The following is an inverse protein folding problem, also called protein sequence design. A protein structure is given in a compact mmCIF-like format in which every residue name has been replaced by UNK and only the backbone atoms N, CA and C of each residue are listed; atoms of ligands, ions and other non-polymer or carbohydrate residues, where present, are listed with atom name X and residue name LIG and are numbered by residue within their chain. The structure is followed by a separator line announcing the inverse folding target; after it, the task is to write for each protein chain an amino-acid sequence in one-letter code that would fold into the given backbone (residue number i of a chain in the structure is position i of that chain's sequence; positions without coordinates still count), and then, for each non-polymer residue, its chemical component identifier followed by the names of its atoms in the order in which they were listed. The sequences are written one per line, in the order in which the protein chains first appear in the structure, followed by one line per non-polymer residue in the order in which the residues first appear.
data_IF_690103584885
#
_entry.id   IF_690103584885
#
_cell.length_a   1.000
_cell.length_b   1.000
_cell.length_c   1.000
_cell.angle_alpha   90.00
_cell.angle_beta   90.00
_cell.angle_gamma   90.00
#
_symmetry.space_group_name_H-M   'P 1'
#
loop_
_entity.id
_entity.type
_entity.pdbx_description
1 polymer ?
#
# COMPACT_ATOMS: atom_id res chain seq x y z
N UNK A 1 -20.34 -5.52 -1.29
CA UNK A 1 -20.83 -4.78 -2.76
C UNK A 1 -20.62 -6.32 -3.82
N UNK A 2 -21.40 -6.63 -5.11
CA UNK A 2 -20.32 -7.43 -5.86
C UNK A 2 -19.19 -7.10 -6.14
N UNK A 3 -18.01 -8.31 -6.60
CA UNK A 3 -16.78 -7.99 -7.52
C UNK A 3 -17.44 -7.27 -8.30
N UNK A 4 -16.36 -6.34 -8.59
CA UNK A 4 -16.35 -4.93 -10.12
C UNK A 4 -15.70 -5.73 -10.89
N UNK A 5 -15.79 -5.71 -12.13
CA UNK A 5 -15.93 -6.28 -13.23
C UNK A 5 -15.38 -4.89 -13.84
N UNK A 6 -14.28 -4.88 -14.60
CA UNK A 6 -12.73 -4.38 -14.95
C UNK A 6 -12.22 -4.94 -16.56
N UNK A 7 -11.46 -3.91 -17.02
CA UNK A 7 -10.81 -4.74 -18.30
C UNK A 7 -10.36 -5.90 -17.74
N UNK A 8 -10.55 -6.86 -18.12
CA UNK A 8 -9.42 -7.97 -18.47
C UNK A 8 -9.60 -8.89 -16.74
N UNK A 9 -10.54 -8.43 -15.56
CA UNK A 9 -10.58 -8.81 -14.55
C UNK A 9 -12.00 -8.14 -13.61
N UNK A 10 -12.15 -9.35 -12.75
CA UNK A 10 -13.11 -8.83 -11.53
C UNK A 10 -12.11 -8.61 -10.14
N UNK A 11 -12.19 -7.45 -10.01
CA UNK A 11 -11.93 -6.67 -8.40
C UNK A 11 -12.52 -7.36 -7.21
N UNK A 12 -12.28 -7.77 -6.07
CA UNK A 12 -13.10 -7.53 -5.21
C UNK A 12 -13.15 -6.56 -4.26
N UNK A 13 -14.42 -6.26 -3.64
CA UNK A 13 -14.02 -4.39 -2.86
C UNK A 13 -15.23 -5.05 -1.37
N UNK A 14 -14.72 -5.01 -0.35
CA UNK A 14 -15.63 -4.63 1.06
C UNK A 14 -15.97 -3.25 1.06
N UNK A 15 -17.16 -2.63 1.21
CA UNK A 15 -17.76 -1.27 1.18
C UNK A 15 -18.23 -1.62 2.72
N UNK A 16 -17.78 -0.32 3.45
CA UNK A 16 -18.06 -0.16 4.94
C UNK A 16 -18.74 1.04 4.86
N UNK A 17 -19.57 1.84 5.71
CA UNK A 17 -20.24 3.09 6.23
C UNK A 17 -20.46 4.31 4.81
N UNK A 18 -20.80 5.34 5.48
CA UNK A 18 -21.29 6.08 4.09
C UNK A 18 -20.89 7.50 4.14
N UNK A 19 -21.07 8.55 3.15
CA UNK A 19 -20.08 9.58 2.93
C UNK A 19 -19.34 10.10 2.07
N UNK A 20 -18.55 10.79 1.88
CA UNK A 20 -17.28 10.96 0.70
C UNK A 20 -16.35 9.66 0.73
N UNK A 21 -16.28 9.19 -0.59
CA UNK A 21 -15.11 7.58 -0.76
C UNK A 21 -14.12 7.86 -0.59
N UNK A 22 -13.13 6.82 0.17
CA UNK A 22 -12.00 6.85 0.50
C UNK A 22 -12.01 5.26 0.08
N UNK A 23 -10.82 5.06 -1.07
CA UNK A 23 -10.13 3.64 -1.73
C UNK A 23 -9.33 3.22 -0.77
N UNK A 24 -8.80 2.12 0.03
CA UNK A 24 -7.65 1.57 0.55
C UNK A 24 -6.99 0.45 0.04
N UNK A 25 -6.26 0.67 -0.87
CA UNK A 25 -4.97 0.20 -1.56
C UNK A 25 -3.87 -0.69 -0.28
N UNK A 26 -3.77 -1.93 -0.14
CA UNK A 26 -3.12 -2.68 0.63
C UNK A 26 -1.73 -2.70 0.14
N UNK A 27 -0.79 -3.33 1.45
CA UNK A 27 0.63 -4.09 0.63
C UNK A 27 0.93 -4.70 0.12
N UNK A 28 2.28 -5.20 -0.32
CA UNK A 28 2.39 -6.49 -1.05
C UNK A 28 1.62 -7.75 -0.09
N UNK A 29 1.20 -7.88 -1.26
CA UNK A 29 0.67 -9.51 -0.85
C UNK A 29 -0.18 -9.49 -0.11
N UNK A 30 -0.94 -8.27 0.34
CA UNK A 30 -2.02 -8.25 1.28
C UNK A 30 -3.35 -8.20 0.87
N UNK A 31 -4.36 -8.45 1.27
CA UNK A 31 -5.47 -8.22 1.21
C UNK A 31 -6.32 -7.13 1.53
N UNK A 32 -7.56 -6.68 0.63
CA UNK A 32 -8.51 -6.19 2.33
C UNK A 32 -8.55 -5.91 3.40
N UNK A 33 -8.46 -7.43 4.30
CA UNK A 33 -8.49 -7.35 5.67
C UNK A 33 -7.11 -6.90 6.68
N UNK A 34 -6.10 -6.78 5.30
CA UNK A 34 -5.02 -5.54 6.08
C UNK A 34 -5.71 -4.33 6.66
N UNK A 35 -6.72 -3.87 6.16
CA UNK A 35 -7.66 -3.18 6.84
C UNK A 35 -8.65 -2.80 7.87
N UNK A 36 -8.23 -4.04 8.43
CA UNK A 36 -9.51 -4.82 9.40
C UNK A 36 -10.13 -4.13 10.67
N UNK A 37 -8.66 -3.51 11.14
CA UNK A 37 -9.25 -2.43 12.13
C UNK A 37 -8.94 -0.79 12.08
N UNK A 38 -8.99 -0.58 10.72
CA UNK A 38 -9.05 0.53 10.35
C UNK A 38 -10.04 1.16 9.81
N UNK A 39 -11.06 0.40 9.05
CA UNK A 39 -12.32 0.17 8.39
C UNK A 39 -13.42 0.68 9.01
N UNK A 40 -13.41 -0.04 10.23
CA UNK A 40 -14.46 0.40 10.87
C UNK A 40 -14.58 1.65 11.97
N UNK A 41 -12.99 2.33 11.89
CA UNK A 41 -13.15 4.00 12.17
C UNK A 41 -13.11 4.89 11.19
N UNK A 42 -12.77 4.49 9.95
CA UNK A 42 -12.93 4.98 8.65
C UNK A 42 -14.67 5.40 8.50
N UNK A 43 -15.26 4.37 8.56
CA UNK A 43 -16.83 3.91 8.49
C UNK A 43 -17.45 4.65 8.82
N UNK A 44 -17.26 5.58 10.03
CA UNK A 44 -18.06 6.65 10.98
C UNK A 44 -18.00 7.29 10.25
N UNK A 45 -17.39 8.07 9.40
CA UNK A 45 -17.16 9.04 8.42
C UNK A 45 -17.03 9.39 7.01
N UNK A 46 -17.28 8.05 6.53
CA UNK A 46 -16.95 7.99 4.76
C UNK A 46 -17.18 6.97 4.46
N UNK A 47 -17.62 6.38 3.18
CA UNK A 47 -17.56 5.10 2.37
C UNK A 47 -16.72 4.55 2.23
N UNK A 48 -16.17 3.74 2.98
CA UNK A 48 -14.83 3.02 2.29
C UNK A 48 -14.81 2.24 1.64
N UNK A 49 -13.68 1.78 0.70
CA UNK A 49 -13.93 0.80 0.06
C UNK A 49 -12.27 0.23 0.02
N UNK A 50 -12.48 -0.84 0.44
CA UNK A 50 -11.23 -1.97 0.75
C UNK A 50 -11.07 -2.61 -0.12
N UNK A 51 -10.19 -3.12 -0.92
CA UNK A 51 -9.83 -3.75 -2.31
C UNK A 51 -9.40 -4.55 -2.10
N UNK A 52 -8.93 -5.86 -2.84
CA UNK A 52 -8.24 -6.96 -2.85
C UNK A 52 -7.31 -6.49 -4.97
N UNK A 53 -5.93 -6.01 -4.53
CA UNK A 53 -5.81 -5.60 -5.93
C UNK A 53 -5.71 -7.18 -6.88
N UNK A 54 -5.73 -7.10 -8.24
CA UNK A 54 -5.53 -8.08 -8.88
C UNK A 54 -4.47 -9.07 -8.87
N UNK A 55 -4.26 -10.44 -8.60
CA UNK A 55 -3.31 -11.45 -8.17
C UNK A 55 -3.74 -11.77 -6.76
N UNK A 56 -4.47 -11.04 -6.10
CA UNK A 56 -4.58 -11.08 -4.53
C UNK A 56 -5.99 -11.19 -4.10
N UNK A 57 -5.90 -12.15 -2.70
CA UNK A 57 -7.09 -12.38 -2.08
C UNK A 57 -8.28 -12.74 -2.82
N UNK A 58 -9.66 -12.09 -3.08
CA UNK A 58 -10.86 -12.99 -3.99
C UNK A 58 -10.72 -12.24 -5.27
N UNK A 59 -9.67 -11.04 -5.92
CA UNK A 59 -9.61 -10.66 -6.88
C UNK A 59 -9.25 -11.48 -8.21
N UNK A 60 -9.32 -11.47 -9.17
CA UNK A 60 -8.84 -11.94 -10.26
C UNK A 60 -7.03 -12.40 -10.16
N UNK A 61 -7.10 -13.88 -10.58
CA UNK A 61 -5.55 -14.39 -10.44
C UNK A 61 -5.04 -13.94 -11.80
N UNK A 62 -4.69 -13.42 -12.34
CA UNK A 62 -4.24 -13.14 -13.70
C UNK A 62 -2.26 -13.39 -13.66
N UNK A 63 -1.93 -14.64 -14.56
CA UNK A 63 -0.88 -14.75 -14.89
C UNK A 63 0.10 -13.59 -14.38
N UNK A 64 1.50 -13.91 -14.34
CA UNK A 64 2.72 -12.69 -14.20
C UNK A 64 2.81 -12.04 -15.82
N UNK A 65 3.59 -11.18 -16.55
CA UNK A 65 3.58 -9.91 -15.29
C UNK A 65 3.33 -9.23 -14.68
N UNK A 66 3.10 -8.74 -13.23
CA UNK A 66 2.28 -7.74 -12.86
C UNK A 66 3.36 -6.62 -12.67
N UNK A 67 2.55 -5.12 -12.82
CA UNK A 67 3.55 -3.88 -12.44
C UNK A 67 2.50 -3.09 -11.88
N UNK A 68 3.02 -1.69 -11.14
CA UNK A 68 2.87 -1.21 -10.24
C UNK A 68 1.68 -0.58 -11.14
N UNK A 69 1.83 0.33 -12.77
CA UNK A 69 1.44 1.00 -13.46
C UNK A 69 0.03 -0.05 -13.64
N UNK A 70 0.00 -1.17 -14.18
CA UNK A 70 -1.26 -1.81 -14.30
C UNK A 70 -2.31 -2.14 -13.49
N UNK A 71 -1.59 -2.25 -11.96
CA UNK A 71 -2.54 -1.96 -10.76
C UNK A 71 -3.31 -0.29 -10.80
N UNK A 72 -2.08 0.72 -11.19
CA UNK A 72 -2.96 1.94 -11.17
C UNK A 72 -3.89 1.97 -12.16
N UNK A 73 -3.91 1.48 -13.42
CA UNK A 73 -4.82 1.70 -14.54
C UNK A 73 -6.13 0.09 -14.13
N UNK A 74 -5.68 -0.64 -13.44
CA UNK A 74 -7.04 -1.09 -12.91
C UNK A 74 -8.12 -0.95 -11.70
N UNK A 75 -7.48 0.39 -10.90
CA UNK A 75 -8.21 0.97 -9.86
C UNK A 75 -8.76 1.79 -10.64
N UNK A 76 -8.02 2.98 -11.51
CA UNK A 76 -8.56 4.08 -12.10
C UNK A 76 -10.11 3.44 -13.48
N UNK A 77 -10.02 2.01 -13.86
CA UNK A 77 -11.01 1.20 -14.46
C UNK A 77 -12.10 1.06 -13.31
N UNK A 78 -11.58 1.00 -12.23
CA UNK A 78 -12.52 0.39 -10.62
C UNK A 78 -13.35 1.76 -10.17
N UNK A 79 -12.50 3.08 -10.24
CA UNK A 79 -13.42 4.28 -9.83
C UNK A 79 -14.29 4.42 -10.81
N UNK A 80 -13.90 4.57 -12.41
CA UNK A 80 -14.57 5.00 -13.36
C UNK A 80 -15.94 4.07 -13.18
N UNK A 81 -15.81 2.53 -12.80
CA UNK A 81 -17.04 1.96 -12.73
C UNK A 81 -18.18 1.73 -11.62
N UNK A 82 -17.77 2.43 -11.04
CA UNK A 82 -18.47 3.21 -8.96
C UNK A 82 -19.37 4.11 -9.77
N UNK A 83 -18.56 4.73 -10.69
CA UNK A 83 -19.36 6.42 -10.56
C UNK A 83 -19.23 7.46 -9.57
N UNK A 84 -18.46 7.10 -8.68
CA UNK A 84 -18.49 8.16 -7.77
C UNK A 84 -18.01 9.81 -7.77
N UNK A 85 -17.17 9.80 -8.92
CA UNK A 85 -15.99 11.00 -10.03
C UNK A 85 -14.88 10.88 -8.79
N UNK A 86 -14.45 11.95 -8.66
CA UNK A 86 -13.12 11.94 -8.03
C UNK A 86 -13.21 11.59 -6.34
N UNK A 87 -12.01 10.83 -5.83
CA UNK A 87 -12.54 9.65 -4.80
C UNK A 87 -11.42 10.22 -4.19
N UNK A 88 -10.89 9.55 -2.39
CA UNK A 88 -10.12 9.95 -2.06
C UNK A 88 -8.91 8.21 -2.11
N UNK A 89 -7.58 8.49 -1.96
CA UNK A 89 -7.03 7.43 -2.58
C UNK A 89 -5.90 6.99 -0.80
N UNK A 90 -6.00 6.12 -0.61
CA UNK A 90 -5.03 5.66 0.56
C UNK A 90 -4.60 4.75 -0.08
N UNK A 91 -3.29 4.42 -0.20
CA UNK A 91 -2.28 3.79 -0.57
C UNK A 91 -0.94 3.47 0.80
N UNK A 92 -0.86 1.96 0.85
CA UNK A 92 -0.05 1.42 2.04
C UNK A 92 0.87 0.79 1.58
N UNK A 93 2.44 1.27 1.60
CA UNK A 93 3.44 0.30 0.95
C UNK A 93 3.54 -0.08 -0.29
N UNK A 94 3.93 -1.06 -0.98
CA UNK A 94 3.40 -1.56 -2.45
C UNK A 94 1.92 -0.67 -2.68
N UNK A 95 1.09 -0.51 -1.91
CA UNK A 95 -0.54 0.19 -2.28
C UNK A 95 -0.21 1.45 -2.21
N UNK A 96 0.83 2.23 -1.65
CA UNK A 96 1.32 3.66 -1.90
C UNK A 96 2.04 4.19 -3.03
N UNK A 97 3.04 3.34 -3.36
CA UNK A 97 3.31 3.31 -4.80
C UNK A 97 1.95 2.47 -6.12
N UNK A 98 1.22 2.27 -5.71
CA UNK A 98 0.29 1.99 -6.89
C UNK A 98 -0.83 3.47 -6.74
N UNK A 99 -0.67 4.09 -5.39
CA UNK A 99 -1.29 5.36 -5.46
C UNK A 99 -0.74 6.43 -5.85
N UNK A 100 0.35 6.39 -6.06
CA UNK A 100 1.21 7.43 -6.80
C UNK A 100 1.42 7.52 -8.38
N UNK A 101 1.04 6.05 -8.81
CA UNK A 101 1.23 5.77 -10.33
C UNK A 101 -0.31 6.09 -10.61
N UNK A 102 -1.60 5.93 -9.69
CA UNK A 102 -2.98 6.43 -10.20
C UNK A 102 -3.07 8.09 -10.09
N UNK A 103 -2.79 8.86 -8.91
CA UNK A 103 -2.30 10.24 -8.90
C UNK A 103 -1.63 10.69 -10.26
N UNK A 104 -0.47 10.30 -10.73
CA UNK A 104 0.36 10.52 -11.76
C UNK A 104 -0.39 10.13 -13.03
N UNK A 105 -1.00 9.23 -13.14
CA UNK A 105 -1.67 8.70 -14.54
C UNK A 105 -3.09 9.26 -15.18
N UNK A 106 -3.53 9.14 -13.45
CA UNK A 106 -5.37 9.47 -13.68
C UNK A 106 -5.67 10.27 -12.63
N UNK A 107 -5.13 11.75 -12.53
CA UNK A 107 -5.31 12.84 -11.63
C UNK A 107 -6.67 13.31 -11.48
N UNK A 108 -7.75 13.00 -12.63
CA UNK A 108 -8.63 13.36 -12.83
C UNK A 108 -10.06 12.42 -11.74
N UNK A 109 -9.33 11.11 -11.63
CA UNK A 109 -10.09 10.48 -10.36
C UNK A 109 -9.74 10.26 -8.76
N UNK A 110 -9.01 11.40 -8.43
CA UNK A 110 -8.47 11.50 -7.49
C UNK A 110 -8.70 12.83 -6.52
N UNK A 111 -9.75 13.04 -5.62
CA UNK A 111 -9.89 14.13 -4.89
C UNK A 111 -8.35 14.50 -3.88
N UNK A 112 -8.02 13.14 -3.02
CA UNK A 112 -7.02 13.50 -2.18
C UNK A 112 -6.10 12.10 -2.95
N UNK A 113 -5.06 12.52 -2.12
CA UNK A 113 -3.84 11.08 -2.26
C UNK A 113 -3.58 10.94 -0.81
N UNK A 114 -3.16 9.91 -0.44
CA UNK A 114 -2.67 9.45 0.99
C UNK A 114 -1.85 8.31 0.95
N UNK A 115 -0.30 8.67 1.65
CA UNK A 115 0.78 7.51 1.04
C UNK A 115 1.07 7.13 2.69
N UNK A 116 1.11 5.75 3.00
CA UNK A 116 1.24 5.52 4.74
C UNK A 116 2.51 4.62 4.36
N UNK A 117 3.97 4.47 4.60
CA UNK A 117 4.70 4.12 4.49
C UNK A 117 5.36 3.56 3.45
N UNK A 118 4.67 4.34 2.41
CA UNK A 118 5.47 4.18 0.44
C UNK A 118 6.41 4.57 0.13
N UNK A 119 6.61 4.25 -1.15
CA UNK A 119 7.86 5.04 -1.64
C UNK A 119 8.03 5.55 -3.22
N UNK A 120 8.93 5.91 -4.02
CA UNK A 120 8.24 6.33 -5.34
C UNK A 120 9.90 5.46 -5.87
N UNK A 121 10.93 5.33 -5.15
CA UNK A 121 11.94 4.24 -5.26
C UNK A 121 12.67 3.60 -4.26
N UNK A 122 13.46 2.49 -4.31
CA UNK A 122 13.98 1.83 -3.32
C UNK A 122 15.65 2.41 -2.95
N UNK A 123 15.88 2.08 -1.62
CA UNK A 123 17.35 2.38 -1.16
C UNK A 123 18.03 0.88 -1.23
N UNK A 124 18.80 0.77 -0.75
CA UNK A 124 19.82 -0.05 -1.57
C UNK A 124 19.97 -1.51 -0.44
N UNK A 125 19.18 -1.00 1.01
CA UNK A 125 19.24 -1.95 2.14
C UNK A 125 17.65 -2.69 2.07
N UNK A 126 16.54 -1.66 1.31
CA UNK A 126 15.42 -2.07 1.11
C UNK A 126 15.35 -3.05 -0.39
N UNK A 127 16.13 -2.84 -1.07
CA UNK A 127 16.35 -3.65 -2.12
C UNK A 127 16.88 -4.87 -1.78
N UNK A 128 18.02 -4.89 -1.04
CA UNK A 128 18.73 -6.39 -1.10
C UNK A 128 17.45 -6.93 0.38
N UNK A 129 16.66 -6.55 1.32
CA UNK A 129 15.64 -7.26 1.68
C UNK A 129 14.95 -8.22 0.95
N UNK A 130 14.24 -7.61 -0.18
CA UNK A 130 12.96 -7.87 -0.90
C UNK A 130 13.93 -8.93 -1.91
N UNK A 131 15.02 -8.43 -2.88
CA UNK A 131 15.82 -9.84 -2.81
C UNK A 131 16.25 -11.38 -2.17
N UNK A 132 16.59 -10.91 -0.85
CA UNK A 132 17.01 -11.87 -0.22
C UNK A 132 15.46 -12.57 0.26
N UNK A 133 14.41 -12.09 0.31
CA UNK A 133 12.97 -12.42 0.12
C UNK A 133 12.59 -13.43 -0.74
N UNK A 134 13.45 -13.02 -1.94
CA UNK A 134 13.17 -13.67 -3.30
C UNK A 134 13.88 -15.24 -3.15
N UNK A 135 15.04 -15.33 -2.57
CA UNK A 135 15.83 -16.16 -2.47
C UNK A 135 15.05 -17.16 -1.09
N UNK A 136 14.77 -16.50 -0.12
CA UNK A 136 13.91 -17.31 0.64
C UNK A 136 12.70 -18.14 0.65
N UNK A 137 11.94 -17.19 -0.49
CA UNK A 137 10.55 -18.17 -1.12
C UNK A 137 10.99 -19.18 -2.27
N UNK A 138 12.20 -18.51 -3.04
CA UNK A 138 13.02 -20.25 -3.86
C UNK A 138 12.95 -21.33 -2.99
N UNK A 139 13.45 -21.42 -2.14
CA UNK A 139 14.34 -22.12 -0.97
C UNK A 139 13.20 -22.87 -0.07
N UNK A 140 12.17 -21.82 0.44
CA UNK A 140 11.40 -22.17 1.60
C UNK A 140 10.34 -22.33 0.98
N UNK A 141 9.48 -21.85 0.16
CA UNK A 141 8.19 -21.61 -0.19
C UNK A 141 8.06 -20.45 0.49
N UNK A 142 6.63 -20.15 0.72
CA UNK A 142 5.35 -19.53 1.35
C UNK A 142 5.20 -20.21 2.38
N UNK A 143 6.38 -20.38 3.63
CA UNK A 143 6.53 -20.89 5.05
C UNK A 143 6.45 -19.79 6.09
N UNK A 144 6.33 -20.72 6.92
CA UNK A 144 6.11 -19.92 8.49
C UNK A 144 7.28 -19.08 9.02
N UNK A 145 8.80 -19.35 8.20
CA UNK A 145 9.80 -18.44 8.79
C UNK A 145 10.03 -17.48 7.64
N UNK A 146 9.34 -18.12 6.45
CA UNK A 146 9.56 -16.44 5.86
C UNK A 146 8.64 -15.74 5.93
N UNK A 147 7.58 -16.10 6.35
CA UNK A 147 6.50 -15.20 6.87
C UNK A 147 7.38 -14.67 8.50
N UNK A 148 8.16 -15.27 9.11
CA UNK A 148 8.04 -14.56 10.13
C UNK A 148 9.13 -13.90 10.10
N UNK A 149 10.19 -14.19 9.16
CA UNK A 149 11.22 -12.96 8.47
C UNK A 149 10.49 -11.59 8.36
N UNK A 150 9.10 -11.61 7.22
CA UNK A 150 8.60 -10.48 6.76
C UNK A 150 8.05 -9.82 8.00
N UNK A 151 7.45 -10.29 9.29
CA UNK A 151 7.17 -9.67 10.40
C UNK A 151 8.23 -8.87 11.37
N UNK A 152 9.38 -9.34 11.28
CA UNK A 152 10.19 -8.92 11.86
C UNK A 152 11.14 -7.50 11.22
N UNK A 153 10.46 -7.06 9.71
CA UNK A 153 10.89 -6.47 9.30
C UNK A 153 9.71 -5.23 9.71
N UNK A 154 8.68 -6.09 9.18
CA UNK A 154 7.43 -4.57 9.28
C UNK A 154 6.53 -4.44 10.47
N UNK A 155 6.58 -5.12 11.72
CA UNK A 155 6.46 -5.06 12.83
C UNK A 155 7.11 -4.54 13.94
N UNK A 156 7.03 -3.49 14.98
CA UNK A 156 8.10 -3.04 15.90
C UNK A 156 8.20 -4.00 17.29
N UNK A 157 9.32 -4.25 17.71
CA UNK A 157 10.17 -5.20 18.38
C UNK A 157 8.80 -5.29 19.73
N UNK A 158 8.29 -3.96 20.50
CA UNK A 158 7.34 -3.96 21.46
C UNK A 158 5.90 -4.33 20.60
N UNK A 159 5.66 -4.27 19.53
CA UNK A 159 3.95 -5.40 19.53
C UNK A 159 4.02 -6.45 19.39
N UNK A 160 5.44 -6.99 18.60
CA UNK A 160 5.56 -8.47 18.64
C UNK A 160 5.67 -8.93 20.09
N UNK A 161 6.31 -8.32 20.96
CA UNK A 161 6.52 -8.77 22.16
C UNK A 161 4.97 -8.67 23.03
N UNK A 162 4.36 -8.31 22.41
CA UNK A 162 2.48 -8.27 23.19
C UNK A 162 2.09 -9.41 22.84
N UNK A 163 1.10 -10.39 23.38
CA UNK A 163 0.22 -11.41 23.67
C UNK A 163 -1.04 -10.71 22.38
N UNK A 164 -1.13 -9.59 22.22
CA UNK A 164 -2.49 -9.05 21.23
C UNK A 164 -1.79 -9.06 20.08
N UNK A 165 -0.56 -8.09 19.84
CA UNK A 165 0.50 -7.95 18.92
C UNK A 165 1.10 -9.36 18.23
N UNK A 166 1.34 -10.04 18.78
CA UNK A 166 1.98 -11.66 18.63
C UNK A 166 0.83 -12.05 17.11
N UNK A 167 -0.87 -12.04 18.35
CA UNK A 167 -2.06 -12.39 17.68
C UNK A 167 -2.20 -12.26 16.12
N UNK A 168 -1.81 -10.88 16.14
CA UNK A 168 -2.09 -9.72 15.15
C UNK A 168 -0.91 -10.58 14.35
N UNK A 169 0.21 -11.05 14.35
CA UNK A 169 1.21 -11.00 13.49
C UNK A 169 0.73 -12.34 12.78
N UNK A 170 0.43 -13.34 13.49
CA UNK A 170 0.31 -14.85 13.41
C UNK A 170 -0.80 -14.57 11.73
N UNK A 171 -1.88 -14.07 12.41
CA UNK A 171 -2.76 -13.85 11.27
C UNK A 171 -2.79 -12.96 10.08
N UNK A 172 -1.56 -11.96 10.25
CA UNK A 172 -1.53 -11.52 9.17
C UNK A 172 -0.52 -12.28 8.01
N UNK A 173 0.62 -12.87 8.93
CA UNK A 173 1.47 -13.72 8.41
C UNK A 173 0.59 -15.05 7.60
N UNK A 174 -0.50 -15.74 8.47
CA UNK A 174 -1.44 -16.33 7.54
C UNK A 174 -2.30 -16.21 6.48
N UNK A 175 -2.60 -14.81 6.65
CA UNK A 175 -3.07 -14.38 5.29
C UNK A 175 -2.23 -14.29 4.12
N UNK A 176 -1.18 -13.81 3.89
CA UNK A 176 0.26 -13.40 3.40
C UNK A 176 0.67 -14.56 2.56
N UNK A 177 0.43 -15.89 3.63
CA UNK A 177 1.01 -17.56 3.15
C UNK A 177 -0.45 -18.15 2.24
N UNK A 178 -1.44 -17.29 2.13
CA UNK A 178 -2.58 -17.67 1.35
C UNK A 178 -2.04 -17.61 -0.57
N UNK A 179 -0.96 -16.56 -0.77
CA UNK A 179 -0.11 -16.55 -1.98
C UNK A 179 0.28 -17.44 -2.45
N UNK A 180 0.73 -18.24 -3.86
CA UNK A 180 1.72 -19.01 -4.07
C UNK A 180 2.77 -18.40 -4.23
N UNK A 181 3.87 -19.11 -3.88
CA UNK A 181 4.89 -18.42 -4.03
C UNK A 181 5.51 -17.94 -5.50
N UNK A 182 5.11 -18.52 -6.64
CA UNK A 182 5.10 -17.62 -8.04
C UNK A 182 4.07 -16.25 -7.67
N UNK A 183 3.19 -16.00 -7.29
CA UNK A 183 2.44 -14.90 -7.26
C UNK A 183 3.02 -13.94 -6.51
N UNK A 184 3.72 -14.12 -5.34
CA UNK A 184 4.03 -13.45 -4.76
C UNK A 184 5.71 -12.64 -5.08
N UNK A 185 6.18 -13.69 -5.64
CA UNK A 185 7.50 -13.73 -6.10
C UNK A 185 7.47 -12.49 -7.13
N UNK A 186 6.39 -12.59 -7.85
CA UNK A 186 6.08 -12.21 -9.02
C UNK A 186 5.83 -10.05 -8.57
N UNK A 187 4.81 -10.26 -7.53
CA UNK A 187 4.89 -9.50 -6.72
C UNK A 187 5.43 -8.51 -6.70
N UNK A 188 7.01 -9.26 -6.09
CA UNK A 188 8.37 -8.41 -5.39
C UNK A 188 9.14 -8.31 -7.08
N UNK A 189 8.86 -8.57 -7.69
CA UNK A 189 9.45 -8.16 -8.88
C UNK A 189 8.89 -7.00 -9.84
N UNK A 190 7.47 -7.15 -9.61
CA UNK A 190 6.74 -5.97 -9.86
C UNK A 190 7.67 -4.39 -8.81
N UNK A 191 7.29 -4.66 -7.94
CA UNK A 191 7.68 -3.89 -7.04
C UNK A 191 9.55 -3.52 -6.90
N UNK A 192 10.07 -4.63 -6.87
CA UNK A 192 11.54 -4.11 -7.95
C UNK A 192 11.91 -3.30 -9.15
N UNK A 193 11.40 -3.57 -9.75
CA UNK A 193 11.42 -3.04 -11.20
C UNK A 193 10.42 -1.25 -11.50
N UNK A 194 9.70 -1.68 -10.05
CA UNK A 194 9.46 0.28 -10.18
C UNK A 194 10.25 1.01 -9.27
N UNK A 195 10.94 0.29 -7.99
CA UNK A 195 11.92 1.12 -7.46
C UNK A 195 12.92 0.91 -8.34
N UNK A 196 13.42 0.48 -9.83
CA UNK A 196 14.48 0.49 -10.74
C UNK A 196 15.94 0.32 -9.81
N UNK A 197 15.97 -0.34 -9.02
CA UNK A 197 17.33 -0.41 -8.01
C UNK A 197 17.79 -1.88 -8.79
N UNK A 198 17.93 -2.30 -10.68
CA UNK A 198 18.15 -3.35 -10.99
C UNK A 198 19.69 -3.10 -11.42
N UNK A 199 20.81 -3.53 -11.51
CA UNK A 199 21.98 -3.34 -12.41
C UNK A 199 21.46 -3.14 -13.86
N UNK A 200 22.02 -2.05 -13.77
CA UNK A 200 21.85 -1.62 -15.84
C UNK A 200 20.62 -0.99 -15.94
N UNK A 201 19.63 -0.59 -15.15
CA UNK A 201 18.82 0.14 -15.32
C UNK A 201 18.96 1.68 -14.56
N UNK A 202 19.95 1.64 -13.91
CA UNK A 202 20.50 3.54 -13.81
C UNK A 202 20.51 4.68 -14.22
N UNK A 203 19.98 4.29 -15.84
CA UNK A 203 19.98 5.07 -17.27
C UNK A 203 18.54 5.80 -17.12
N UNK A 204 17.55 4.87 -16.76
CA UNK A 204 15.61 5.20 -16.88
C UNK A 204 15.49 6.34 -15.62
N UNK A 205 14.67 7.59 -15.92
CA UNK A 205 13.98 8.49 -14.74
C UNK A 205 13.31 7.34 -13.14
N UNK A 206 13.93 7.23 -12.38
CA UNK A 206 13.17 6.78 -11.24
C UNK A 206 11.93 7.92 -11.07
N UNK A 207 10.60 6.81 -10.55
CA UNK A 207 9.69 7.57 -10.37
C UNK A 207 9.65 8.57 -9.52
N UNK A 208 10.38 9.00 -9.25
CA UNK A 208 10.58 10.10 -8.21
C UNK A 208 10.57 11.27 -9.14
N UNK A 209 11.32 11.05 -10.39
CA UNK A 209 11.05 12.52 -10.96
C UNK A 209 10.00 13.12 -11.67
N UNK A 210 9.35 12.23 -11.65
CA UNK A 210 7.58 12.25 -11.89
C UNK A 210 6.55 12.82 -10.84
N UNK A 211 7.00 13.03 -9.73
CA UNK A 211 6.37 13.02 -8.26
C UNK A 211 6.03 14.70 -8.48
N UNK A 212 6.81 15.88 -9.11
CA UNK A 212 6.30 17.07 -9.08
C UNK A 212 5.25 17.11 -10.10
N UNK A 213 4.79 15.96 -11.12
CA UNK A 213 3.65 16.40 -11.82
C UNK A 213 2.53 16.29 -11.08
N UNK A 214 2.33 15.59 -9.49
CA UNK A 214 1.62 15.34 -8.77
C UNK A 214 1.03 16.85 -8.44
N UNK A 215 -0.40 16.90 -8.94
CA UNK A 215 -0.94 18.74 -8.20
C UNK A 215 -2.12 18.46 -6.85
N UNK A 216 -2.21 17.26 -7.10
CA UNK A 216 -3.23 16.74 -5.71
C UNK A 216 -2.93 17.00 -4.45
N UNK A 217 -4.10 17.29 -3.45
CA UNK A 217 -3.77 17.05 -2.21
C UNK A 217 -3.20 16.22 -1.43
N UNK A 218 -1.71 16.13 -1.08
CA UNK A 218 -1.23 15.06 -0.67
C UNK A 218 -0.80 14.70 0.48
N UNK A 219 -1.46 13.46 1.27
CA UNK A 219 -0.89 14.05 2.62
C UNK A 219 0.37 12.23 2.64
N UNK A 220 1.28 12.24 3.30
CA UNK A 220 2.24 11.15 3.06
C UNK A 220 2.87 10.95 4.82
N UNK A 221 2.72 9.76 5.42
CA UNK A 221 2.39 9.27 6.42
C UNK A 221 3.66 8.30 6.81
N UNK A 222 4.13 8.35 7.43
CA UNK A 222 5.84 7.77 7.96
C UNK A 222 5.95 7.54 9.44
N UNK A 223 6.56 6.24 9.80
CA UNK A 223 7.05 5.79 11.16
C UNK A 223 8.24 5.70 11.35
N UNK A 224 8.38 6.41 12.63
CA UNK A 224 10.14 6.44 12.92
C UNK A 224 10.92 5.21 13.53
N UNK A 225 10.15 4.21 13.46
CA UNK A 225 10.34 2.58 13.60
C UNK A 225 10.18 1.70 12.80
N UNK A 226 9.88 2.26 11.29
CA UNK A 226 9.58 1.55 10.07
C UNK A 226 10.88 1.47 9.35
N UNK A 227 11.37 0.04 9.62
CA UNK A 227 12.69 -0.42 9.29
C UNK A 227 12.97 -1.50 7.66
N UNK A 228 11.36 -1.15 7.81
CA UNK A 228 11.39 -1.64 5.87
C UNK A 228 11.57 -0.82 5.12
N UNK A 229 10.75 0.69 5.35
CA UNK A 229 10.80 1.50 4.11
C UNK A 229 10.76 2.82 5.38
N UNK A 230 12.26 3.18 5.11
CA UNK A 230 12.92 4.22 6.14
C UNK A 230 12.23 5.70 5.96
N UNK A 231 12.33 6.27 6.65
CA UNK A 231 11.28 7.87 7.05
C UNK A 231 11.82 8.18 5.68
N UNK A 232 12.89 8.41 5.33
CA UNK A 232 13.66 8.87 4.30
C UNK A 232 13.36 8.74 2.81
N UNK A 233 12.78 8.05 2.65
CA UNK A 233 12.00 7.65 1.28
C UNK A 233 10.38 8.41 1.43
N UNK A 234 9.92 8.70 2.60
CA UNK A 234 8.69 9.19 2.90
C UNK A 234 9.21 10.97 2.34
N UNK A 235 10.18 10.97 3.22
CA UNK A 235 10.52 12.73 3.22
C UNK A 235 11.12 12.65 1.99
N UNK A 236 11.15 12.09 0.72
CA UNK A 236 11.50 12.55 -0.67
C UNK A 236 10.41 12.71 -1.52
N UNK A 237 9.70 11.71 -1.50
CA UNK A 237 8.04 11.89 -1.66
C UNK A 237 7.44 13.03 -1.01
N UNK A 238 7.48 13.76 -0.09
CA UNK A 238 6.98 15.00 0.82
C UNK A 238 7.53 16.18 0.10
N UNK A 239 8.76 16.06 -0.18
CA UNK A 239 9.93 17.19 -0.54
C UNK A 239 9.61 17.54 -2.05
N UNK A 240 9.23 16.04 -3.05
CA UNK A 240 8.80 16.26 -4.25
C UNK A 240 7.50 16.65 -5.00
N UNK A 241 6.51 16.37 -4.57
CA UNK A 241 5.11 16.79 -4.49
C UNK A 241 4.74 18.19 -3.87
N UNK A 242 4.46 19.31 -4.46
CA UNK A 242 4.07 20.81 -4.02
C UNK A 242 3.43 20.56 -3.35
N UNK A 243 2.92 21.48 -2.11
CA UNK A 243 2.12 21.30 -1.19
C UNK A 243 1.95 20.07 -0.43
N UNK A 244 2.45 19.06 -0.17
CA UNK A 244 2.46 17.65 0.21
C UNK A 244 2.50 18.18 1.80
N UNK A 245 2.01 17.49 2.59
CA UNK A 245 1.73 17.31 4.25
C UNK A 245 2.46 16.29 4.61
N UNK A 246 3.20 15.75 5.55
CA UNK A 246 4.19 15.31 6.16
C UNK A 246 3.32 15.08 7.65
N UNK A 247 3.48 13.82 8.02
CA UNK A 247 3.14 12.97 9.17
C UNK A 247 3.56 11.99 9.87
N UNK A 248 4.28 12.20 11.23
CA UNK A 248 5.10 11.26 11.74
C UNK A 248 4.13 10.46 12.59
N UNK A 249 4.24 9.01 12.60
CA UNK A 249 3.59 8.19 13.63
C UNK A 249 4.72 7.82 14.40
N UNK A 250 4.96 8.22 15.44
CA UNK A 250 5.84 7.80 16.72
C UNK A 250 5.69 6.30 17.07
N UNK A 251 6.96 5.85 17.40
CA UNK A 251 6.97 4.06 17.58
C UNK A 251 5.98 3.33 17.01
N UNK A 252 5.57 3.63 15.88
CA UNK A 252 5.10 2.52 14.91
C UNK A 252 6.15 1.76 14.03
N UNK A 253 6.07 0.75 13.13
CA UNK A 253 6.41 0.18 12.46
C UNK A 253 6.19 0.34 10.91
N UNK A 254 6.30 -0.33 9.97
CA UNK A 254 5.61 -0.30 8.73
C UNK A 254 4.42 -0.38 8.45
N UNK A 255 3.55 -1.16 9.64
CA UNK A 255 2.31 -1.43 9.06
C UNK A 255 1.64 -1.07 10.34
N UNK A 256 1.44 0.61 10.36
CA UNK A 256 0.71 1.38 11.67
C UNK A 256 -0.78 1.01 11.79
N UNK A 257 -1.41 0.78 10.62
CA UNK A 257 -3.07 -0.07 10.42
C UNK A 257 -2.82 -1.24 10.99
N UNK A 258 -2.18 -1.71 11.76
CA UNK A 258 -2.34 -2.65 12.65
C UNK A 258 -1.95 -2.51 13.80
N UNK A 259 -0.65 -1.71 14.17
CA UNK A 259 0.02 -1.43 15.27
C UNK A 259 -0.88 -0.21 16.12
N UNK A 260 -1.30 0.81 15.64
CA UNK A 260 -2.11 2.04 16.07
C UNK A 260 -3.10 2.84 14.90
N UNK A 261 -3.91 2.07 14.81
CA UNK A 261 -5.21 2.12 13.88
C UNK A 261 -5.86 3.62 13.87
N UNK A 262 -5.91 3.62 14.96
CA UNK A 262 -6.92 4.83 15.79
C UNK A 262 -5.83 6.26 15.30
N UNK A 263 -4.34 6.24 15.88
CA UNK A 263 -3.92 7.62 15.63
C UNK A 263 -3.67 7.59 13.54
N UNK A 264 -3.28 6.33 12.95
CA UNK A 264 -3.24 6.63 11.51
C UNK A 264 -4.54 7.22 11.38
N UNK A 265 -6.06 6.68 11.51
CA UNK A 265 -7.01 7.04 11.23
C UNK A 265 -7.75 8.36 11.08
N UNK A 266 -7.27 9.10 12.80
CA UNK A 266 -6.95 10.04 12.91
C UNK A 266 -6.46 11.04 12.15
N UNK A 267 -4.87 10.80 11.43
CA UNK A 267 -4.31 11.93 10.77
C UNK A 267 -4.69 11.84 9.47
N UNK A 268 -5.29 10.63 9.16
CA UNK A 268 -6.27 10.79 7.67
C UNK A 268 -6.99 11.60 7.59
N UNK A 269 -8.51 11.46 8.35
CA UNK A 269 -9.43 12.24 8.75
C UNK A 269 -9.42 13.24 8.99
N UNK A 270 -8.29 13.89 9.94
CA UNK A 270 -7.79 15.27 9.83
C UNK A 270 -7.47 16.23 8.69
N UNK A 271 -6.57 15.45 7.39
CA UNK A 271 -6.27 15.92 6.55
C UNK A 271 -7.50 16.16 5.03
N UNK A 272 -7.95 14.54 5.35
CA UNK A 272 -9.25 15.24 4.72
C UNK A 272 -10.17 16.03 4.99
N UNK A 273 -10.54 16.44 6.10
CA UNK A 273 -11.73 17.22 6.74
C UNK A 273 -11.18 18.43 6.71
N UNK A 274 -9.62 19.03 6.25
CA UNK A 274 -9.07 20.18 6.42
C UNK A 274 -9.14 20.55 4.98
N UNK A 275 -9.55 19.93 3.67
CA UNK A 275 -9.44 19.85 2.40
C UNK A 275 -11.03 20.87 2.48
N UNK A 276 -11.78 20.62 2.81
CA UNK A 276 -13.16 21.31 3.23
C UNK A 276 -13.25 22.19 3.15
N UNK A 277 -12.09 22.73 3.92
CA UNK A 277 -12.09 24.43 4.82
C UNK A 277 -11.29 25.32 3.66
#
# INVERSE_FOLDING_TARGET
MPDIEIAGATLHCEVAGTGAPILLIPGLGLDHTYYRFGVPLLARRMQVLAVDPRGIGRSTKSPPPYSVESWADDFAGMIDKLGFGPIHVLGSSLGGAIALALAQRHPGRLKSLTVVGGFSELDRATELNFRLRLKLIEKLGMSDEVADYMGLWTLTRKFINSDAGYAVMRANQANIRTNSAESYSAFVEALLRWGRCQPGQEQEPKFTSLLSSIKLPTLVVTSDNDHLIPKELSDLIAARISGAKLAMMPGAGHIPFMEQPENVVRIVLDFIEGLGR
#
